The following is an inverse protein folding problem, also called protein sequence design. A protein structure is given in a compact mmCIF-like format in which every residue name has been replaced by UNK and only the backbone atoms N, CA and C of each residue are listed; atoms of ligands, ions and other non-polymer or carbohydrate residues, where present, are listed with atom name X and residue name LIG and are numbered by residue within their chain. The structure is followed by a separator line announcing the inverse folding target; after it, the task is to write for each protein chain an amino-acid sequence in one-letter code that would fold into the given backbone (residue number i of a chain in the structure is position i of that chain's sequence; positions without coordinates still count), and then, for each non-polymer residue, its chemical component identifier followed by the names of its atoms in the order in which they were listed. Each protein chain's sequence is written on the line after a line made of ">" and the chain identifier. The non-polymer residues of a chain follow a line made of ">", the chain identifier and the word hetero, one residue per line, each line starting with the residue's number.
data_IF_542201380415
#
_entry.id   IF_542201380415
#
_cell.length_a   1.000
_cell.length_b   1.000
_cell.length_c   1.000
_cell.angle_alpha   90.00
_cell.angle_beta   90.00
_cell.angle_gamma   90.00
#
_symmetry.space_group_name_H-M   'P 1'
#
loop_
_entity.id
_entity.type
_entity.pdbx_description
1 polymer ?
#
# COMPACT_ATOMS: atom_id res chain seq x y z
N UNK A 1 -11.08 58.91 -6.60
CA UNK A 1 -11.68 58.41 -8.07
C UNK A 1 -11.00 57.35 -8.41
N UNK A 2 -9.62 56.77 -8.17
CA UNK A 2 -9.32 55.27 -8.59
C UNK A 2 -10.08 54.25 -8.55
N UNK A 3 -10.58 53.73 -7.18
CA UNK A 3 -11.22 52.49 -7.05
C UNK A 3 -12.32 52.20 -7.89
N UNK A 4 -13.07 53.25 -8.19
CA UNK A 4 -14.37 52.73 -9.24
C UNK A 4 -14.03 52.47 -10.80
N UNK A 5 -13.19 53.07 -11.00
CA UNK A 5 -12.90 52.74 -12.49
C UNK A 5 -11.75 51.33 -12.47
N UNK A 6 -11.29 51.03 -11.38
CA UNK A 6 -10.65 49.91 -10.93
C UNK A 6 -11.71 48.65 -11.22
N UNK A 7 -12.59 48.34 -10.22
CA UNK A 7 -13.99 47.61 -10.28
C UNK A 7 -14.72 48.03 -10.92
N UNK A 8 -14.71 49.04 -12.00
CA UNK A 8 -15.38 49.07 -13.58
C UNK A 8 -14.42 48.11 -14.66
N UNK A 9 -13.65 48.30 -14.68
CA UNK A 9 -12.25 47.62 -15.00
C UNK A 9 -12.28 45.79 -14.99
N UNK A 10 -12.36 45.61 -13.70
CA UNK A 10 -12.06 44.07 -13.67
C UNK A 10 -13.32 43.41 -13.73
N UNK A 11 -14.99 44.49 -13.41
CA UNK A 11 -16.03 43.55 -14.03
C UNK A 11 -16.45 43.52 -15.77
N UNK A 12 -15.43 44.56 -16.10
CA UNK A 12 -15.52 44.18 -17.59
C UNK A 12 -14.83 43.00 -18.20
N UNK A 13 -13.62 42.87 -17.56
CA UNK A 13 -12.52 41.64 -17.54
C UNK A 13 -13.11 40.65 -17.45
N UNK A 14 -14.02 40.93 -16.42
CA UNK A 14 -14.99 38.92 -15.57
C UNK A 14 -15.57 38.58 -16.92
N UNK A 15 -16.43 39.92 -17.39
CA UNK A 15 -17.31 39.38 -18.40
C UNK A 15 -16.78 38.99 -19.86
N UNK A 16 -15.54 39.63 -19.87
CA UNK A 16 -15.15 39.21 -21.14
C UNK A 16 -14.49 37.53 -21.63
N UNK A 17 -14.07 37.36 -20.15
CA UNK A 17 -13.52 36.05 -19.47
C UNK A 17 -14.97 34.88 -19.48
N UNK A 18 -15.67 35.19 -19.10
CA UNK A 18 -16.66 34.49 -18.77
C UNK A 18 -17.57 33.93 -20.32
N UNK A 19 -17.64 35.21 -20.98
CA UNK A 19 -18.56 35.49 -22.59
C UNK A 19 -16.96 34.58 -23.75
N UNK A 20 -15.82 34.75 -23.29
CA UNK A 20 -14.97 33.77 -23.95
C UNK A 20 -14.58 31.95 -23.81
N UNK A 21 -15.14 31.79 -22.33
CA UNK A 21 -15.06 30.37 -21.98
C UNK A 21 -16.69 29.97 -22.19
N UNK A 22 -17.54 31.09 -22.00
CA UNK A 22 -19.28 30.01 -22.34
C UNK A 22 -19.04 30.05 -23.83
N UNK A 23 -18.37 30.61 -25.10
CA UNK A 23 -18.66 30.41 -26.50
C UNK A 23 -17.21 29.14 -26.46
N UNK A 24 -16.67 28.59 -25.76
CA UNK A 24 -15.78 27.70 -26.49
C UNK A 24 -16.49 26.34 -25.74
N UNK A 25 -17.51 26.71 -24.39
CA UNK A 25 -17.78 25.32 -24.08
C UNK A 25 -19.15 25.41 -25.16
N UNK A 26 -19.78 25.80 -25.50
CA UNK A 26 -20.67 25.67 -26.25
C UNK A 26 -20.35 24.90 -27.98
N UNK A 27 -19.06 25.28 -28.11
CA UNK A 27 -18.99 24.96 -28.94
C UNK A 27 -18.21 23.20 -29.21
N UNK A 28 -17.71 22.86 -27.82
CA UNK A 28 -17.80 21.48 -27.20
C UNK A 28 -19.00 20.92 -27.04
N UNK A 29 -20.34 21.41 -26.99
CA UNK A 29 -21.71 20.54 -26.79
C UNK A 29 -22.17 21.19 -28.50
N UNK A 30 -21.69 20.95 -29.39
CA UNK A 30 -22.08 21.50 -30.72
C UNK A 30 -23.16 22.01 -30.82
N UNK A 31 -23.08 23.35 -30.27
CA UNK A 31 -23.95 24.58 -30.48
C UNK A 31 -25.52 24.12 -29.06
N UNK A 32 -25.31 23.43 -28.64
CA UNK A 32 -26.69 23.33 -27.81
C UNK A 32 -26.49 23.58 -25.96
N UNK A 33 -25.36 24.20 -25.68
CA UNK A 33 -24.99 24.40 -24.00
C UNK A 33 -26.33 25.91 -24.73
N UNK A 34 -27.69 25.17 -23.41
CA UNK A 34 -28.05 26.43 -22.87
C UNK A 34 -27.58 27.39 -21.61
N UNK A 35 -27.86 28.40 -21.37
CA UNK A 35 -27.16 28.91 -20.39
C UNK A 35 -27.17 28.47 -18.95
N UNK A 36 -28.42 28.33 -18.28
CA UNK A 36 -28.54 26.88 -17.42
C UNK A 36 -27.25 25.79 -17.27
N UNK A 37 -27.40 25.41 -18.50
CA UNK A 37 -26.18 23.95 -18.58
C UNK A 37 -25.12 24.51 -18.45
N UNK A 38 -24.58 25.62 -18.89
CA UNK A 38 -23.13 26.82 -18.68
C UNK A 38 -23.04 27.24 -17.02
N UNK A 39 -24.52 27.79 -16.18
CA UNK A 39 -24.39 27.37 -14.99
C UNK A 39 -23.73 26.35 -13.96
N UNK A 40 -24.47 25.43 -14.55
CA UNK A 40 -24.19 24.16 -13.76
C UNK A 40 -22.74 23.44 -14.37
N UNK A 41 -22.13 23.58 -15.61
CA UNK A 41 -21.05 23.46 -16.02
C UNK A 41 -19.81 23.85 -15.03
N UNK A 42 -20.04 25.20 -14.53
CA UNK A 42 -19.42 26.24 -13.64
C UNK A 42 -19.53 25.72 -12.23
N UNK A 43 -20.80 24.89 -11.91
CA UNK A 43 -20.63 25.11 -10.50
C UNK A 43 -20.18 23.10 -10.11
N UNK A 44 -19.85 22.51 -11.56
CA UNK A 44 -19.07 21.77 -11.89
C UNK A 44 -17.67 21.22 -11.27
N UNK A 45 -17.31 22.54 -11.98
CA UNK A 45 -15.67 22.69 -12.00
C UNK A 45 -15.42 23.69 -11.06
N UNK A 46 -16.56 24.55 -10.44
CA UNK A 46 -16.04 24.84 -8.69
C UNK A 46 -16.29 23.88 -7.67
N UNK A 47 -17.05 22.77 -8.13
CA UNK A 47 -17.45 21.29 -7.20
C UNK A 47 -15.67 20.45 -7.04
N UNK A 48 -15.56 20.32 -8.39
CA UNK A 48 -14.18 19.38 -8.62
C UNK A 48 -13.07 20.44 -8.29
N UNK A 49 -13.12 21.27 -8.80
CA UNK A 49 -11.80 22.06 -7.78
C UNK A 49 -11.70 22.32 -6.41
N UNK A 50 -12.78 22.42 -5.59
CA UNK A 50 -13.02 22.25 -3.98
C UNK A 50 -12.69 20.85 -3.85
N UNK A 51 -12.69 19.99 -4.59
CA UNK A 51 -12.84 18.72 -3.91
C UNK A 51 -11.37 18.28 -4.05
N UNK A 52 -10.63 18.74 -5.14
CA UNK A 52 -9.22 18.64 -5.16
C UNK A 52 -8.51 19.70 -4.57
N UNK A 53 -8.85 20.83 -4.03
CA UNK A 53 -8.07 21.61 -2.50
C UNK A 53 -8.69 20.50 -1.48
N UNK A 54 -9.67 20.53 -1.36
CA UNK A 54 -10.03 19.17 0.01
C UNK A 54 -9.30 17.96 -0.12
N UNK A 55 -9.03 17.23 -1.22
CA UNK A 55 -8.15 15.93 -1.74
C UNK A 55 -6.76 16.44 -1.18
N UNK A 56 -5.90 17.64 -1.70
CA UNK A 56 -4.96 18.53 -1.61
C UNK A 56 -4.53 18.50 -0.14
N UNK A 57 -5.32 19.07 1.08
CA UNK A 57 -5.36 19.37 2.03
C UNK A 57 -5.43 18.26 3.05
N UNK A 58 -6.30 16.99 2.29
CA UNK A 58 -6.20 15.70 3.13
C UNK A 58 -4.85 15.20 2.57
N UNK A 59 -4.26 14.93 1.71
CA UNK A 59 -3.16 14.29 1.52
C UNK A 59 -1.87 15.02 2.13
N UNK A 60 -2.03 16.14 2.21
CA UNK A 60 -1.18 17.13 3.32
C UNK A 60 -1.30 16.50 4.38
N UNK A 61 -2.16 17.14 5.32
CA UNK A 61 -2.26 16.18 6.53
C UNK A 61 -2.13 14.63 6.88
N UNK A 62 -2.45 13.91 6.12
CA UNK A 62 -2.06 12.77 5.58
C UNK A 62 -0.53 12.16 5.68
N UNK A 63 0.03 13.04 5.04
CA UNK A 63 1.76 13.01 4.71
C UNK A 63 2.58 13.54 6.17
N UNK A 64 1.74 14.64 6.99
CA UNK A 64 2.03 15.25 7.58
C UNK A 64 1.89 13.91 9.29
N UNK A 65 1.14 13.37 9.27
CA UNK A 65 0.70 11.99 10.21
C UNK A 65 1.79 11.10 9.69
N UNK A 66 1.89 10.77 8.47
CA UNK A 66 3.31 9.59 8.17
C UNK A 66 4.44 10.68 8.73
N UNK A 67 5.05 11.28 8.17
CA UNK A 67 6.18 11.84 8.50
C UNK A 67 6.39 11.73 10.52
N UNK A 68 4.99 12.40 11.52
CA UNK A 68 5.20 12.42 12.86
C UNK A 68 5.38 10.95 13.56
N UNK A 69 5.35 9.59 12.46
CA UNK A 69 5.46 8.43 13.25
C UNK A 69 4.22 7.66 13.67
N UNK A 70 4.62 6.56 13.68
CA UNK A 70 3.28 5.33 14.15
C UNK A 70 3.29 5.28 15.60
N UNK A 71 4.36 6.01 16.51
CA UNK A 71 4.55 6.00 17.77
C UNK A 71 3.04 6.18 18.47
N UNK A 72 2.71 7.33 18.22
CA UNK A 72 1.30 8.18 18.04
C UNK A 72 -0.02 7.39 18.41
N UNK A 73 -0.01 6.40 17.65
CA UNK A 73 -1.20 5.19 17.21
C UNK A 73 -0.82 3.72 18.05
N UNK A 74 0.34 4.20 18.85
CA UNK A 74 0.42 2.94 20.14
C UNK A 74 -0.57 2.48 21.23
N UNK A 75 -1.61 1.99 21.66
CA UNK A 75 -2.08 1.87 22.39
C UNK A 75 -1.71 2.40 23.81
N UNK A 76 -2.41 2.74 24.64
CA UNK A 76 -2.40 3.64 25.94
C UNK A 76 -2.53 2.50 26.68
N UNK A 77 -1.71 1.96 27.89
CA UNK A 77 -2.06 1.14 28.73
C UNK A 77 -3.43 0.68 29.25
N UNK A 78 -3.42 -0.71 28.40
CA UNK A 78 -4.97 -1.23 29.20
C UNK A 78 -5.04 -1.25 30.77
N UNK A 79 -6.11 -1.56 30.45
CA UNK A 79 -6.24 -1.46 32.53
C UNK A 79 -5.54 -2.44 33.45
N UNK A 80 -4.96 -2.09 34.05
CA UNK A 80 -3.67 -3.00 34.94
C UNK A 80 -2.68 -3.62 34.19
N UNK A 81 -2.43 -2.56 33.22
CA UNK A 81 -0.98 -2.40 32.44
C UNK A 81 0.03 -1.10 32.82
N UNK A 82 1.17 -1.56 32.81
CA UNK A 82 2.09 -0.64 33.17
C UNK A 82 2.72 -0.28 31.58
N UNK A 83 3.44 0.93 30.96
CA UNK A 83 3.64 1.45 29.59
C UNK A 83 5.31 1.73 30.24
N UNK A 84 6.34 1.37 29.61
CA UNK A 84 7.62 1.99 29.48
C UNK A 84 8.19 2.27 27.99
N UNK A 85 9.09 3.21 28.04
CA UNK A 85 10.25 3.97 26.78
C UNK A 85 10.79 2.64 26.98
N UNK A 86 11.40 2.39 25.81
CA UNK A 86 12.79 1.50 25.33
C UNK A 86 14.08 1.87 25.89
N UNK A 87 13.71 3.49 26.11
CA UNK A 87 15.13 3.83 27.06
C UNK A 87 15.28 4.21 28.32
N UNK A 88 14.14 3.27 28.68
CA UNK A 88 14.00 3.69 30.34
C UNK A 88 14.97 1.95 30.99
N UNK A 89 15.97 2.70 30.47
CA UNK A 89 17.12 1.33 31.19
C UNK A 89 16.98 0.54 32.74
N UNK A 90 16.52 1.51 33.45
CA UNK A 90 16.13 1.14 34.60
C UNK A 90 15.19 0.22 34.68
N UNK A 91 14.11 0.10 34.49
CA UNK A 91 13.35 -0.66 34.00
C UNK A 91 13.24 -1.85 33.81
N UNK A 92 12.69 -3.08 34.96
CA UNK A 92 12.74 -4.13 34.60
C UNK A 92 12.32 -5.35 33.56
N UNK A 93 10.69 -4.60 33.47
CA UNK A 93 10.35 -5.11 32.19
C UNK A 93 11.11 -4.43 30.79
N UNK A 94 12.24 -3.23 30.53
CA UNK A 94 12.77 -2.90 29.89
C UNK A 94 13.89 -3.36 29.67
N UNK A 95 15.10 -4.19 31.02
CA UNK A 95 15.77 -4.85 30.76
C UNK A 95 15.68 -6.48 30.38
N UNK A 96 14.40 -7.10 30.49
CA UNK A 96 13.85 -8.07 30.15
C UNK A 96 13.97 -8.21 28.53
N UNK A 97 13.36 -7.26 27.76
CA UNK A 97 13.43 -7.17 26.62
C UNK A 97 14.36 -6.97 25.71
N UNK A 98 15.13 -5.69 26.44
CA UNK A 98 17.12 -5.66 25.72
C UNK A 98 17.99 -7.06 26.18
N UNK A 99 17.90 -7.32 27.09
CA UNK A 99 18.54 -9.30 27.09
C UNK A 99 17.97 -10.22 26.24
N UNK A 100 16.52 -10.38 26.40
CA UNK A 100 15.42 -11.65 26.33
C UNK A 100 15.19 -11.72 25.15
N UNK A 101 14.95 -10.77 24.19
CA UNK A 101 14.31 -10.18 22.79
C UNK A 101 14.81 -9.99 22.05
N UNK A 102 14.99 -10.39 20.55
CA UNK A 102 15.82 -9.91 19.53
C UNK A 102 15.05 -9.49 18.90
N UNK A 103 14.96 -8.02 19.38
CA UNK A 103 14.09 -6.65 18.78
C UNK A 103 15.86 -6.31 17.99
N UNK A 104 14.99 -6.02 16.39
CA UNK A 104 15.84 -5.11 15.51
C UNK A 104 14.86 -4.43 14.84
N UNK A 105 15.37 -2.95 14.22
CA UNK A 105 14.97 -2.05 13.45
C UNK A 105 14.63 -2.98 12.38
N UNK A 106 13.28 -2.06 11.64
CA UNK A 106 13.11 -2.91 10.00
C UNK A 106 14.13 -2.13 9.11
N UNK A 107 15.17 -2.74 8.07
CA UNK A 107 16.11 -2.23 7.33
C UNK A 107 15.01 -0.98 6.46
N UNK A 108 13.76 -1.32 6.59
CA UNK A 108 12.83 -0.08 5.23
C UNK A 108 12.45 0.64 5.97
N UNK A 109 12.98 0.73 7.87
CA UNK A 109 12.45 1.98 8.79
C UNK A 109 13.62 2.84 8.40
N UNK A 110 14.96 2.82 8.17
CA UNK A 110 16.59 3.49 8.12
C UNK A 110 15.98 4.48 6.61
N UNK A 111 15.92 5.51 7.00
CA UNK A 111 15.76 6.80 5.84
C UNK A 111 17.10 6.95 5.21
N UNK A 112 18.19 5.84 5.03
CA UNK A 112 19.28 5.82 4.13
C UNK A 112 20.65 5.61 4.21
N UNK A 113 21.69 5.66 3.50
CA UNK A 113 23.08 5.58 4.21
C UNK A 113 23.74 6.41 5.02
N UNK A 114 23.28 7.51 5.23
CA UNK A 114 23.67 8.36 6.64
C UNK A 114 22.89 7.82 8.02
N UNK A 115 21.96 7.44 8.07
CA UNK A 115 21.12 6.96 9.35
C UNK A 115 21.43 5.65 9.51
N UNK A 116 22.33 5.06 8.62
CA UNK A 116 22.44 3.72 8.41
C UNK A 116 24.10 3.53 9.07
N UNK A 117 24.78 4.69 8.35
CA UNK A 117 26.54 4.95 8.95
C UNK A 117 26.15 5.22 10.57
N UNK A 118 25.21 6.01 11.11
CA UNK A 118 25.06 6.87 12.31
C UNK A 118 24.85 6.00 13.13
N UNK A 119 23.31 4.88 13.25
CA UNK A 119 23.29 3.85 13.96
C UNK A 119 24.39 2.74 13.48
N UNK A 120 25.16 2.39 12.82
CA UNK A 120 26.73 1.99 12.86
C UNK A 120 27.23 2.35 14.00
N UNK A 121 27.41 3.67 13.65
CA UNK A 121 29.02 4.25 14.54
C UNK A 121 28.19 4.51 15.80
N UNK A 122 27.06 4.39 16.33
CA UNK A 122 26.02 4.58 17.56
C UNK A 122 26.40 3.24 18.43
N UNK A 123 26.10 2.04 17.70
CA UNK A 123 25.93 0.83 18.08
C UNK A 123 24.81 0.57 18.67
N UNK A 124 24.78 -0.40 19.39
CA UNK A 124 23.85 -0.92 20.29
C UNK A 124 22.66 0.37 20.72
N UNK A 125 23.06 1.39 21.45
CA UNK A 125 22.43 2.61 21.90
C UNK A 125 21.58 3.17 20.87
N UNK A 126 22.18 3.55 19.61
CA UNK A 126 21.42 3.84 18.52
C UNK A 126 20.48 2.94 17.64
N UNK A 127 20.81 2.10 17.72
CA UNK A 127 19.46 1.13 17.60
C UNK A 127 18.28 0.67 18.81
N UNK A 128 18.90 0.73 20.09
CA UNK A 128 18.02 0.96 20.75
C UNK A 128 16.71 2.82 20.72
N UNK A 129 17.81 3.45 20.80
CA UNK A 129 17.24 4.90 20.44
C UNK A 129 16.33 4.86 19.13
N UNK A 130 16.75 4.05 18.04
CA UNK A 130 15.75 3.75 16.70
C UNK A 130 14.45 3.33 16.69
N UNK A 131 14.39 1.81 17.60
CA UNK A 131 13.52 1.46 17.75
C UNK A 131 12.51 1.95 19.17
N UNK A 132 12.61 2.65 19.90
CA UNK A 132 12.28 3.47 20.99
C UNK A 132 11.31 4.80 19.86
N UNK A 133 11.63 4.97 18.54
CA UNK A 133 11.03 6.05 18.44
C UNK A 133 9.55 5.42 17.89
N UNK A 134 9.52 3.89 17.57
CA UNK A 134 8.23 3.00 17.11
C UNK A 134 7.79 2.35 18.11
N UNK A 135 7.96 2.22 18.84
CA UNK A 135 7.51 1.30 20.13
C UNK A 135 7.60 1.49 21.41
N UNK A 136 6.62 0.80 22.34
CA UNK A 136 7.05 0.80 24.09
C UNK A 136 7.06 -0.50 24.60
N UNK A 137 7.35 -0.21 25.58
CA UNK A 137 7.34 -2.35 26.38
C UNK A 137 5.96 -1.78 27.88
N UNK A 138 5.18 -2.79 27.55
CA UNK A 138 3.79 -3.10 28.41
C UNK A 138 4.39 -4.37 29.20
N UNK A 139 4.00 -4.21 30.26
CA UNK A 139 4.16 -5.34 31.37
C UNK A 139 2.48 -5.30 32.21
N UNK A 140 2.03 -6.28 32.79
CA UNK A 140 0.83 -6.79 33.10
C UNK A 140 1.66 -8.34 34.07
N UNK A 141 1.07 -8.63 35.12
CA UNK A 141 1.33 -9.90 36.16
C UNK A 141 2.85 -10.38 35.71
N UNK A 142 3.75 -10.05 35.17
CA UNK A 142 4.74 -10.77 34.48
C UNK A 142 4.94 -11.07 33.23
N UNK A 143 3.91 -10.86 32.55
CA UNK A 143 3.50 -11.34 30.49
C UNK A 143 4.13 -9.31 30.43
N UNK A 144 5.23 -9.80 29.87
CA UNK A 144 6.10 -8.62 29.18
C UNK A 144 5.46 -8.77 27.39
N UNK A 145 5.09 -7.61 27.03
CA UNK A 145 4.75 -6.80 25.65
C UNK A 145 5.94 -5.79 24.96
N UNK A 146 6.81 -6.27 24.09
CA UNK A 146 7.45 -5.29 23.24
C UNK A 146 6.58 -5.26 21.87
N UNK A 147 6.08 -4.08 22.16
CA UNK A 147 5.30 -3.82 20.75
C UNK A 147 5.77 -2.31 19.76
N UNK A 148 5.96 -2.55 18.79
CA UNK A 148 6.47 -1.43 17.61
C UNK A 148 5.38 -1.68 16.68
N UNK A 149 5.64 -0.03 15.94
CA UNK A 149 4.70 0.02 14.57
C UNK A 149 5.69 0.54 13.46
N UNK A 150 5.89 0.01 12.42
CA UNK A 150 6.70 0.79 11.45
C UNK A 150 6.24 1.06 10.15
N UNK A 151 6.19 2.52 9.74
CA UNK A 151 5.87 3.11 9.16
C UNK A 151 7.17 2.40 7.61
N UNK A 152 6.67 1.70 6.51
CA UNK A 152 7.27 1.24 5.34
C UNK A 152 6.66 1.68 4.64
N UNK A 153 7.69 3.30 3.55
CA UNK A 153 7.01 3.41 2.68
C UNK A 153 7.64 2.57 1.65
N UNK A 154 6.48 3.21 0.91
CA UNK A 154 6.38 2.65 -0.78
C UNK A 154 7.91 2.66 -1.54
N UNK A 155 8.01 1.48 -1.95
CA UNK A 155 9.15 0.91 -2.66
C UNK A 155 9.92 1.82 -3.45
N UNK A 156 10.90 2.69 -3.63
CA UNK A 156 11.07 3.36 -4.57
C UNK A 156 12.07 2.13 -6.07
N UNK A 157 11.10 1.25 -6.36
CA UNK A 157 11.64 -0.26 -7.31
C UNK A 157 12.10 0.42 -8.57
N UNK A 158 11.80 1.82 -9.07
CA UNK A 158 12.48 2.61 -10.44
C UNK A 158 14.02 3.09 -10.43
N UNK A 159 14.72 2.59 -9.13
CA UNK A 159 16.29 3.08 -8.67
C UNK A 159 16.82 1.99 -8.29
N UNK A 160 18.08 2.10 -8.56
CA UNK A 160 19.25 0.61 -8.43
C UNK A 160 19.15 0.21 -6.34
N UNK A 161 18.91 1.71 -6.56
CA UNK A 161 19.52 1.65 -4.78
C UNK A 161 17.69 0.41 -3.70
N UNK A 162 16.57 1.13 -4.39
CA UNK A 162 15.04 0.85 -3.95
C UNK A 162 15.27 -0.71 -4.14
N UNK A 163 15.65 -0.92 -5.72
CA UNK A 163 15.77 -2.32 -5.57
C UNK A 163 16.72 -3.19 -5.02
N UNK A 164 17.70 -2.71 -4.90
CA UNK A 164 18.68 -3.68 -4.09
C UNK A 164 18.15 -4.05 -2.59
N UNK A 165 17.81 -2.30 -2.05
CA UNK A 165 17.42 -2.86 -0.50
C UNK A 165 15.86 -3.28 -0.19
N UNK A 166 14.89 -3.32 -1.52
CA UNK A 166 13.56 -4.14 -1.43
C UNK A 166 14.35 -5.70 -1.55
N UNK A 167 15.22 -6.15 -2.36
CA UNK A 167 15.36 -7.61 -2.57
C UNK A 167 15.96 -8.23 -1.36
N UNK A 168 16.86 -7.03 -0.64
CA UNK A 168 17.35 -7.76 0.63
C UNK A 168 16.45 -7.80 1.79
N UNK A 169 15.12 -6.94 1.95
CA UNK A 169 13.96 -7.08 2.85
C UNK A 169 13.12 -8.44 2.51
N UNK A 170 12.89 -8.29 0.73
CA UNK A 170 12.34 -9.59 0.62
C UNK A 170 12.70 -11.29 0.47
N UNK A 171 14.18 -11.08 1.06
CA UNK A 171 15.00 -12.30 1.05
C UNK A 171 15.37 -12.54 2.67
N UNK A 172 14.86 -11.61 3.19
CA UNK A 172 14.84 -11.32 4.97
C UNK A 172 13.74 -12.11 5.26
N UNK A 173 12.53 -11.47 4.93
CA UNK A 173 11.18 -11.99 5.21
C UNK A 173 11.12 -13.18 4.35
N UNK A 174 11.80 -13.57 2.93
CA UNK A 174 11.65 -15.00 2.72
C UNK A 174 12.58 -16.10 3.54
N UNK A 175 12.94 -16.20 4.69
CA UNK A 175 13.67 -16.64 5.42
C UNK A 175 12.29 -16.85 6.68
N UNK A 176 11.54 -16.02 6.46
CA UNK A 176 11.11 -16.32 7.89
C UNK A 176 9.84 -17.63 8.13
N UNK A 177 9.11 -18.11 8.60
CA UNK A 177 8.24 -19.16 8.41
C UNK A 177 7.23 -18.40 9.44
N UNK A 178 6.27 -18.31 8.80
CA UNK A 178 4.78 -17.71 9.23
C UNK A 178 3.43 -18.08 9.23
N UNK A 179 2.97 -18.68 10.68
CA UNK A 179 1.18 -19.38 10.42
C UNK A 179 0.86 -18.24 11.21
N UNK A 180 -0.72 -18.46 10.38
CA UNK A 180 -1.85 -17.23 10.92
C UNK A 180 -2.34 -17.47 12.12
N UNK A 181 -2.30 -16.42 13.27
CA UNK A 181 -2.72 -16.30 14.14
C UNK A 181 -3.80 -16.27 14.88
N UNK A 182 -4.05 -14.43 14.39
CA UNK A 182 -5.11 -14.16 14.51
C UNK A 182 -5.82 -13.00 13.42
N UNK A 183 -7.04 -13.02 13.42
CA UNK A 183 -7.45 -11.71 12.46
C UNK A 183 -8.52 -10.87 13.94
N UNK A 184 -8.13 -9.71 13.74
CA UNK A 184 -8.22 -8.41 14.50
C UNK A 184 -8.99 -7.25 13.81
N UNK A 185 -9.78 -6.81 13.48
CA UNK A 185 -10.89 -6.13 12.34
C UNK A 185 -9.71 -5.68 11.24
N UNK A 186 -9.94 -7.17 10.31
CA UNK A 186 -9.25 -7.01 9.11
C UNK A 186 -8.15 -7.19 8.89
N UNK A 187 -7.45 -7.04 10.45
CA UNK A 187 -6.02 -6.90 10.13
C UNK A 187 -5.55 -8.70 10.23
N UNK A 188 -5.13 -9.12 9.65
CA UNK A 188 -3.90 -11.05 9.98
C UNK A 188 -2.87 -10.91 10.56
N UNK A 189 -2.81 -11.29 11.54
CA UNK A 189 -1.42 -11.05 12.51
C UNK A 189 -0.91 -12.16 11.84
N UNK A 190 0.25 -12.82 12.25
CA UNK A 190 0.92 -14.14 12.00
C UNK A 190 2.14 -14.00 13.24
N UNK A 191 2.30 -15.64 13.68
CA UNK A 191 2.94 -16.20 14.54
C UNK A 191 4.19 -16.28 13.47
N UNK A 192 5.70 -15.69 13.87
CA UNK A 192 6.91 -15.52 13.01
C UNK A 192 7.57 -16.47 13.99
N UNK A 193 8.51 -17.48 13.05
CA UNK A 193 9.54 -18.15 13.59
C UNK A 193 11.26 -18.20 12.67
N UNK A 194 11.58 -18.05 13.11
CA UNK A 194 13.17 -17.86 12.63
C UNK A 194 14.01 -19.11 12.55
N UNK A 195 14.53 -19.61 11.35
CA UNK A 195 14.93 -20.81 10.88
C UNK A 195 15.44 -21.11 9.72
N UNK A 196 16.27 -21.57 9.00
CA UNK A 196 16.54 -22.31 7.70
C UNK A 196 16.18 -23.58 8.00
N UNK A 197 16.86 -24.32 8.95
CA UNK A 197 16.55 -25.62 9.63
C UNK A 197 15.27 -25.48 10.16
N UNK A 198 14.31 -26.46 10.60
CA UNK A 198 13.26 -26.45 10.66
C UNK A 198 12.94 -26.96 11.91
N UNK A 199 13.87 -26.58 13.02
CA UNK A 199 14.06 -26.81 14.35
C UNK A 199 13.55 -25.55 15.07
N UNK A 200 12.39 -25.53 15.10
CA UNK A 200 11.88 -24.76 16.06
C UNK A 200 12.53 -24.89 17.63
N UNK A 201 13.71 -23.60 17.59
CA UNK A 201 13.80 -23.86 19.12
C UNK A 201 12.33 -23.11 20.02
N UNK A 202 12.03 -23.68 20.42
CA UNK A 202 10.95 -23.01 21.58
C UNK A 202 11.65 -22.01 22.67
N UNK A 203 11.39 -21.07 21.99
CA UNK A 203 11.55 -19.75 22.68
C UNK A 203 10.13 -19.54 23.73
N UNK A 204 10.36 -19.57 25.01
CA UNK A 204 9.32 -18.61 25.82
C UNK A 204 8.82 -17.40 25.36
N UNK A 205 9.56 -16.72 24.30
CA UNK A 205 9.43 -15.74 23.59
C UNK A 205 8.65 -15.75 22.18
N UNK A 206 7.48 -15.55 21.71
CA UNK A 206 6.76 -15.32 20.59
C UNK A 206 6.87 -14.54 19.80
N UNK A 207 6.84 -13.92 18.64
CA UNK A 207 7.11 -13.08 17.32
C UNK A 207 5.79 -13.09 17.20
N UNK A 208 4.75 -12.15 16.96
CA UNK A 208 4.05 -11.89 15.86
C UNK A 208 3.89 -10.61 15.32
N UNK A 209 3.29 -10.69 13.99
CA UNK A 209 3.24 -10.03 13.06
C UNK A 209 1.91 -9.64 12.51
N UNK A 210 1.48 -8.43 12.02
CA UNK A 210 0.51 -7.69 11.42
C UNK A 210 0.84 -6.74 10.38
N UNK A 211 0.28 -6.82 9.08
CA UNK A 211 0.57 -5.77 8.14
C UNK A 211 -0.83 -5.10 7.65
N UNK A 212 -0.69 -3.69 7.30
CA UNK A 212 -1.72 -3.22 6.90
C UNK A 212 -1.29 -2.15 5.39
N UNK A 213 -1.74 -2.67 4.61
CA UNK A 213 -1.36 -2.53 3.07
C UNK A 213 -0.71 -2.84 2.22
N UNK A 214 -0.36 -2.65 1.10
CA UNK A 214 0.73 -3.67 0.46
C UNK A 214 1.21 -2.52 -0.59
N UNK A 215 2.90 -2.97 -0.42
CA UNK A 215 4.08 -1.77 -0.82
C UNK A 215 4.35 -0.92 -0.39
N UNK A 216 3.59 0.13 0.28
CA UNK A 216 3.07 1.10 1.38
C UNK A 216 2.40 0.50 2.15
N UNK A 217 3.37 -0.37 3.55
CA UNK A 217 2.58 -0.55 4.57
C UNK A 217 2.90 -0.16 6.46
N UNK A 218 1.64 0.02 6.50
CA UNK A 218 1.81 -0.62 8.41
C UNK A 218 2.29 -1.93 9.22
N UNK A 219 4.05 -2.29 9.35
CA UNK A 219 3.71 -3.35 9.79
C UNK A 219 4.01 -3.06 11.43
N UNK A 220 3.02 -3.89 12.30
CA UNK A 220 2.96 -4.10 13.45
C UNK A 220 4.04 -5.68 14.37
N UNK A 221 5.02 -5.01 14.84
CA UNK A 221 5.31 -6.30 15.62
C UNK A 221 5.42 -6.33 17.17
N UNK A 222 4.59 -7.33 17.57
CA UNK A 222 4.79 -7.96 19.18
C UNK A 222 5.80 -9.09 18.76
N UNK A 223 6.66 -8.86 19.81
CA UNK A 223 7.22 -9.84 21.30
C UNK A 223 6.72 -9.80 22.16
N UNK A 224 6.72 -11.26 22.68
CA UNK A 224 5.93 -11.04 24.07
C UNK A 224 6.02 -12.76 24.58
N UNK A 225 6.08 -12.97 25.72
CA UNK A 225 5.62 -14.46 26.76
C UNK A 225 3.86 -14.48 26.89
N UNK A 226 3.13 -13.52 26.83
CA UNK A 226 1.96 -13.26 26.98
C UNK A 226 1.21 -14.69 26.46
N UNK A 227 -0.09 -15.14 27.13
CA UNK A 227 -0.86 -16.06 26.79
C UNK A 227 -1.95 -15.09 25.76
N UNK A 228 -2.20 -16.63 25.12
CA UNK A 228 -2.92 -16.26 23.79
C UNK A 228 -4.14 -15.49 24.07
N UNK A 229 -5.12 -15.45 25.13
CA UNK A 229 -5.83 -14.40 25.51
C UNK A 229 -5.29 -12.72 25.79
N UNK A 230 -3.98 -13.29 26.47
CA UNK A 230 -3.56 -11.60 26.70
C UNK A 230 -2.95 -10.82 25.47
N UNK A 231 -2.37 -11.72 24.22
CA UNK A 231 -2.37 -11.30 23.13
C UNK A 231 -3.23 -10.34 22.80
N UNK A 232 -4.76 -10.97 22.26
CA UNK A 232 -5.42 -11.05 21.55
C UNK A 232 -5.96 -9.89 22.08
N UNK A 233 -6.58 -9.72 23.13
CA UNK A 233 -6.71 -8.56 24.26
C UNK A 233 -5.92 -7.16 23.71
N UNK A 234 -4.57 -7.53 23.60
CA UNK A 234 -3.59 -6.35 24.20
C UNK A 234 -4.09 -5.82 22.24
N UNK A 235 -3.90 -6.62 21.09
CA UNK A 235 -4.08 -6.40 20.10
C UNK A 235 -5.38 -5.56 19.48
N UNK A 236 -6.58 -6.20 20.31
CA UNK A 236 -7.85 -5.07 20.31
C UNK A 236 -8.04 -4.10 20.56
N UNK A 237 -6.84 -3.83 21.35
CA UNK A 237 -7.03 -2.23 21.90
C UNK A 237 -5.87 -1.00 20.90
N UNK A 238 -5.40 -1.79 19.52
CA UNK A 238 -4.68 -0.98 18.49
C UNK A 238 -5.81 -0.03 18.05
N UNK A 239 -5.39 1.13 17.70
CA UNK A 239 -5.91 1.64 16.73
C UNK A 239 -5.85 1.42 14.93
N UNK A 240 -6.51 0.14 15.08
CA UNK A 240 -6.06 0.07 13.30
C UNK A 240 -6.36 0.28 12.45
N UNK A 241 -7.55 1.71 12.92
CA UNK A 241 -8.53 2.35 11.18
C UNK A 241 -7.80 3.55 11.65
N UNK A 242 -7.05 4.36 12.46
CA UNK A 242 -6.09 5.16 12.30
C UNK A 242 -5.29 4.85 11.86
N UNK A 243 -4.46 3.81 12.29
CA UNK A 243 -3.26 3.25 11.37
C UNK A 243 -3.44 3.11 9.73
N UNK A 244 -4.48 2.38 9.37
CA UNK A 244 -5.02 2.13 8.08
C UNK A 244 -5.18 3.54 7.13
N UNK A 245 -5.51 4.83 7.55
CA UNK A 245 -6.34 5.86 7.14
C UNK A 245 -4.88 6.87 6.95
N UNK A 246 -3.34 6.37 7.76
CA UNK A 246 -2.00 6.85 6.99
C UNK A 246 -1.76 6.17 6.01
N UNK A 247 -2.21 5.44 5.46
CA UNK A 247 -1.76 4.80 4.23
C UNK A 247 -2.75 5.96 2.83
N UNK A 248 -1.63 5.78 1.62
CA UNK A 248 -2.17 6.63 0.50
C UNK A 248 -3.32 5.89 0.13
N UNK A 249 -3.42 4.13 -0.11
CA UNK A 249 -4.16 3.98 -0.28
C UNK A 249 -4.75 2.62 0.94
N UNK A 250 -5.67 3.00 1.60
CA UNK A 250 -6.32 2.47 2.75
C UNK A 250 -6.86 1.12 2.48
N UNK A 251 -6.69 0.11 3.20
CA UNK A 251 -7.27 -1.11 3.10
C UNK A 251 -8.89 -0.90 3.54
N UNK A 252 -9.59 -1.32 2.71
CA UNK A 252 -10.92 -1.32 2.66
C UNK A 252 -11.69 -2.12 3.94
N UNK A 253 -10.80 -3.11 3.95
CA UNK A 253 -10.53 -4.29 5.19
C UNK A 253 -10.81 -3.89 6.85
N UNK A 254 -9.64 -3.01 6.55
CA UNK A 254 -9.32 -2.61 7.86
C UNK A 254 -10.22 -1.64 8.65
N UNK A 255 -10.26 -1.72 9.92
CA UNK A 255 -10.95 -0.37 10.75
C UNK A 255 -12.51 -0.87 10.46
N UNK A 256 -13.23 -1.72 10.27
CA UNK A 256 -14.47 -1.13 9.83
C UNK A 256 -15.47 -2.39 10.34
N UNK A 257 -14.57 -3.22 11.90
CA UNK A 257 -15.08 -3.48 13.26
C UNK A 257 -15.40 -5.09 12.26
N UNK A 258 -14.81 -6.06 11.85
CA UNK A 258 -14.71 -7.27 11.17
C UNK A 258 -14.75 -8.38 12.12
N UNK A 259 -15.62 -8.73 12.50
CA UNK A 259 -15.67 -10.12 13.66
C UNK A 259 -15.25 -11.06 12.83
N UNK A 260 -13.86 -12.11 13.28
CA UNK A 260 -14.24 -13.24 12.85
C UNK A 260 -14.27 -14.11 13.88
N UNK A 261 -14.83 -15.12 14.25
CA UNK A 261 -14.96 -16.23 15.72
C UNK A 261 -13.28 -17.23 15.86
N UNK A 262 -13.24 -16.61 17.32
CA UNK A 262 -11.51 -17.30 17.84
C UNK A 262 -11.12 -18.58 16.96
N UNK A 263 -11.87 -19.92 16.83
CA UNK A 263 -11.17 -21.03 15.84
C UNK A 263 -11.52 -20.69 14.51
N UNK A 264 -11.69 -19.67 13.80
CA UNK A 264 -11.79 -19.51 12.65
C UNK A 264 -10.08 -18.54 12.34
N UNK A 265 -9.88 -17.94 13.58
CA UNK A 265 -9.03 -16.87 12.94
C UNK A 265 -7.46 -17.26 12.87
N UNK A 266 -7.24 -18.23 13.00
CA UNK A 266 -5.87 -18.80 12.83
C UNK A 266 -5.94 -19.01 11.18
N UNK A 267 -6.93 -19.77 10.90
CA UNK A 267 -6.81 -20.53 8.96
C UNK A 267 -7.58 -18.91 8.39
N UNK A 268 -7.97 -18.30 8.81
CA UNK A 268 -8.33 -16.94 8.34
C UNK A 268 -7.14 -15.84 7.84
N UNK A 269 -6.29 -15.48 8.71
CA UNK A 269 -5.41 -15.18 8.63
C UNK A 269 -4.14 -15.82 7.97
N UNK A 270 -4.07 -17.47 8.02
CA UNK A 270 -3.47 -17.89 6.82
C UNK A 270 -4.04 -17.18 5.43
N UNK A 271 -5.01 -17.33 5.21
CA UNK A 271 -5.79 -17.15 4.22
C UNK A 271 -5.63 -15.94 3.36
N UNK A 272 -5.14 -15.20 4.13
CA UNK A 272 -4.70 -13.62 3.75
C UNK A 272 -3.50 -13.19 4.00
N UNK A 273 -2.25 -13.86 4.71
CA UNK A 273 -1.09 -14.26 4.64
C UNK A 273 -0.84 -14.58 3.58
N UNK A 274 -1.58 -16.21 2.70
CA UNK A 274 -0.78 -16.71 1.66
C UNK A 274 -1.41 -15.68 0.23
N UNK A 275 -2.48 -14.58 0.25
CA UNK A 275 -2.96 -14.16 -0.50
C UNK A 275 -1.64 -13.11 -0.60
N UNK A 276 -1.20 -12.35 0.76
CA UNK A 276 -0.44 -11.35 0.59
C UNK A 276 0.96 -11.94 0.03
N UNK A 277 1.69 -12.90 0.25
CA UNK A 277 2.85 -14.11 -0.52
C UNK A 277 2.42 -13.76 -2.05
N UNK A 278 1.26 -14.53 -2.09
CA UNK A 278 0.87 -14.20 -4.10
C UNK A 278 1.14 -12.93 -4.57
N UNK A 279 0.76 -12.05 -4.23
CA UNK A 279 0.46 -10.24 -4.52
C UNK A 279 2.20 -10.16 -4.51
N UNK A 280 3.12 -10.42 -3.51
CA UNK A 280 4.40 -10.20 -3.46
C UNK A 280 5.22 -10.46 -4.55
N UNK A 281 4.88 -12.12 -5.06
CA UNK A 281 5.48 -12.65 -6.15
C UNK A 281 5.02 -12.61 -7.29
N UNK A 282 4.04 -12.08 -7.32
CA UNK A 282 3.48 -11.29 -8.49
C UNK A 282 3.93 -9.75 -8.78
N UNK A 283 4.19 -8.96 -7.93
CA UNK A 283 4.54 -7.93 -7.54
C UNK A 283 6.34 -7.68 -8.15
N UNK A 284 7.18 -9.17 -7.83
CA UNK A 284 8.75 -9.06 -7.68
C UNK A 284 8.51 -10.01 -9.72
N UNK A 285 7.75 -10.66 -10.05
CA UNK A 285 7.21 -10.81 -11.71
C UNK A 285 7.43 -9.33 -12.34
N UNK A 286 6.52 -8.82 -12.04
CA UNK A 286 6.35 -7.48 -12.84
C UNK A 286 7.88 -6.59 -12.96
N UNK A 287 8.38 -6.55 -11.39
CA UNK A 287 9.57 -5.72 -11.22
C UNK A 287 11.08 -6.52 -12.01
N UNK A 288 10.82 -7.84 -12.71
CA UNK A 288 12.29 -8.64 -12.85
C UNK A 288 11.69 -8.18 -13.99
N UNK A 289 10.20 -8.04 -14.98
CA UNK A 289 10.17 -7.49 -16.38
C UNK A 289 10.67 -6.29 -16.47
N UNK A 290 10.25 -5.24 -15.75
CA UNK A 290 11.24 -3.56 -15.13
C UNK A 290 12.98 -3.73 -15.71
N UNK A 291 13.25 -4.70 -14.88
CA UNK A 291 14.91 -5.22 -15.32
C UNK A 291 15.40 -5.69 -16.14
N UNK A 292 14.29 -6.55 -17.15
CA UNK A 292 15.07 -6.99 -18.41
C UNK A 292 14.73 -6.54 -19.29
N UNK A 293 14.12 -5.15 -19.30
CA UNK A 293 12.97 -4.49 -19.90
C UNK A 293 14.33 -2.92 -19.53
N UNK A 294 15.43 -2.61 -18.84
CA UNK A 294 16.20 -1.58 -18.39
C UNK A 294 16.34 -0.75 -19.63
N UNK A 295 16.97 0.51 -19.70
CA UNK A 295 17.47 1.16 -20.83
C UNK A 295 18.72 1.64 -20.28
N UNK A 296 19.67 0.93 -20.59
CA UNK A 296 21.34 0.79 -20.35
C UNK A 296 22.14 2.44 -20.52
N UNK A 297 21.20 3.39 -20.93
CA UNK A 297 21.36 5.13 -20.58
C UNK A 297 21.00 5.40 -20.02
N UNK A 298 19.74 4.49 -19.07
CA UNK A 298 19.55 5.33 -17.46
C UNK A 298 19.90 4.66 -16.78
N UNK A 299 20.51 3.31 -16.57
CA UNK A 299 21.21 3.00 -15.50
C UNK A 299 22.92 3.50 -15.32
N UNK A 300 23.40 4.15 -16.93
CA UNK A 300 24.47 4.51 -16.84
C UNK A 300 24.66 6.30 -16.15
N UNK A 301 23.20 6.60 -16.58
CA UNK A 301 22.90 7.95 -15.74
C UNK A 301 22.56 7.60 -14.34
N UNK A 302 22.43 6.72 -13.73
CA UNK A 302 21.52 6.64 -12.30
C UNK A 302 23.43 5.85 -11.66
N UNK A 303 24.23 5.58 -12.15
CA UNK A 303 25.44 5.10 -11.21
C UNK A 303 26.47 6.56 -11.66
N UNK A 304 26.17 7.15 -12.45
CA UNK A 304 26.94 8.74 -12.69
C UNK A 304 26.51 9.44 -11.82
N UNK A 305 25.54 9.44 -11.42
CA UNK A 305 24.63 10.81 -10.62
C UNK A 305 24.82 10.55 -9.08
N UNK A 306 24.90 8.86 -8.98
CA UNK A 306 25.35 8.43 -7.71
C UNK A 306 26.93 8.69 -6.92
N UNK A 307 27.67 9.50 -8.09
CA UNK A 307 28.73 9.87 -7.74
C UNK A 307 29.04 10.87 -6.72
N UNK A 308 27.90 11.65 -6.44
CA UNK A 308 27.53 13.10 -5.08
C UNK A 308 27.40 13.43 -4.02
N UNK A 309 26.98 11.41 -3.90
CA UNK A 309 27.04 10.66 -2.57
C UNK A 309 25.32 11.54 -1.47
N UNK A 310 24.27 12.42 -2.68
CA UNK A 310 23.89 13.09 -1.81
C UNK A 310 22.36 13.38 -2.80
N UNK A 311 22.63 12.22 -4.21
CA UNK A 311 21.29 12.35 -5.23
C UNK A 311 20.83 11.10 -5.20
N UNK A 312 19.68 10.54 -4.10
CA UNK A 312 18.89 9.57 -4.25
C UNK A 312 18.78 9.55 -5.75
N UNK A 313 18.67 8.07 -6.34
CA UNK A 313 18.84 7.44 -7.95
C UNK A 313 17.49 7.89 -8.43
N UNK A 314 17.39 9.09 -8.92
CA UNK A 314 15.69 9.76 -9.10
C UNK A 314 15.59 9.29 -10.50
N UNK A 315 16.80 8.74 -11.37
CA UNK A 315 15.98 8.62 -12.62
C UNK A 315 15.48 7.26 -12.68
N UNK A 316 13.92 7.42 -13.50
CA UNK A 316 13.39 6.20 -13.69
C UNK A 316 14.44 5.32 -14.48
N UNK A 317 14.50 4.15 -14.16
CA UNK A 317 15.78 2.82 -14.87
C UNK A 317 15.11 2.19 -16.15
N UNK A 318 13.60 2.49 -16.49
CA UNK A 318 12.90 2.36 -17.85
C UNK A 318 12.89 3.39 -18.62
N UNK A 319 13.12 4.54 -18.48
CA UNK A 319 13.06 5.79 -19.02
C UNK A 319 11.17 5.82 -19.76
N UNK A 320 10.54 5.96 -18.51
CA UNK A 320 9.01 5.42 -18.43
C UNK A 320 8.70 4.61 -19.68
N UNK A 321 8.74 3.74 -20.24
CA UNK A 321 8.41 2.24 -21.45
C UNK A 321 8.01 2.01 -20.59
N UNK A 322 8.18 1.50 -19.35
CA UNK A 322 7.25 -0.04 -18.27
C UNK A 322 6.04 1.12 -17.32
N UNK A 323 4.49 0.56 -17.72
CA UNK A 323 3.36 1.37 -17.14
C UNK A 323 3.83 0.76 -15.78
N UNK A 324 3.30 2.03 -14.41
CA UNK A 324 3.58 1.93 -12.88
C UNK A 324 2.24 1.11 -12.71
N UNK A 325 2.15 -0.27 -12.40
CA UNK A 325 0.94 -0.55 -12.15
C UNK A 325 1.07 -0.74 -10.25
N UNK A 326 2.04 -0.23 -9.90
CA UNK A 326 1.62 -0.60 -8.27
C UNK A 326 0.31 -0.03 -7.44
N UNK A 327 0.24 1.39 -7.68
CA UNK A 327 -1.00 1.55 -6.71
C UNK A 327 -2.67 0.95 -7.32
N UNK A 328 -2.51 0.12 -8.59
CA UNK A 328 -3.12 -0.99 -8.76
C UNK A 328 -3.37 -2.77 -8.56
N UNK A 329 -2.36 -2.71 -7.99
CA UNK A 329 -1.75 -3.87 -7.36
C UNK A 329 -1.66 -3.43 -5.81
N UNK A 330 -1.69 -2.50 -5.39
CA UNK A 330 -2.58 -2.40 -3.95
C UNK A 330 -3.92 -2.14 -3.68
N UNK A 331 -4.60 -1.19 -4.68
CA UNK A 331 -6.03 -1.65 -4.52
C UNK A 331 -6.66 -3.19 -5.15
N UNK A 332 -6.12 -3.47 -5.80
CA UNK A 332 -6.50 -5.10 -6.16
C UNK A 332 -6.21 -5.82 -4.99
N UNK A 333 -5.33 -5.91 -3.96
CA UNK A 333 -5.15 -6.67 -2.96
C UNK A 333 -6.11 -6.34 -1.94
N UNK A 334 -6.55 -4.92 -1.42
CA UNK A 334 -7.62 -4.49 -0.42
C UNK A 334 -8.50 -4.87 -1.20
N UNK A 335 -9.27 -4.86 -2.37
CA UNK A 335 -10.04 -5.60 -3.07
C UNK A 335 -10.45 -7.33 -2.39
N UNK A 336 -8.83 -7.88 -2.72
CA UNK A 336 -8.75 -9.29 -2.64
C UNK A 336 -9.07 -9.47 -1.31
N UNK A 337 -8.82 -8.93 -0.13
CA UNK A 337 -8.96 -9.15 1.32
C UNK A 337 -10.17 -8.50 1.68
N UNK A 338 -10.75 -8.09 1.55
CA UNK A 338 -12.47 -7.70 1.76
C UNK A 338 -13.04 -8.53 0.99
N UNK A 339 -13.00 -9.36 0.12
CA UNK A 339 -13.75 -10.56 -0.63
C UNK A 339 -13.71 -11.77 0.21
N UNK A 340 -11.98 -12.07 0.41
CA UNK A 340 -12.09 -12.99 1.77
C UNK A 340 -12.50 -12.92 2.60
N UNK A 341 -12.52 -12.21 3.18
CA UNK A 341 -13.62 -11.69 4.69
C UNK A 341 -14.84 -11.40 4.73
N UNK A 342 -15.29 -10.89 3.45
CA UNK A 342 -17.05 -11.28 3.25
C UNK A 342 -17.47 -12.20 2.82
N UNK A 343 -16.95 -13.09 1.92
CA UNK A 343 -16.68 -14.80 1.87
C UNK A 343 -17.35 -15.94 3.09
N UNK A 344 -16.40 -15.63 3.90
CA UNK A 344 -16.22 -16.26 5.20
C UNK A 344 -17.66 -15.93 6.02
N UNK A 345 -17.73 -14.42 5.97
CA UNK A 345 -18.69 -14.09 6.86
C UNK A 345 -20.24 -14.65 5.84
N UNK A 346 -20.22 -14.49 4.94
CA UNK A 346 -21.66 -15.19 4.17
C UNK A 346 -21.56 -16.73 4.24
N UNK A 347 -20.31 -17.64 4.25
CA UNK A 347 -20.38 -19.20 4.33
C UNK A 347 -20.62 -19.37 6.23
N UNK A 348 -20.07 -18.15 7.38
CA UNK A 348 -20.18 -18.43 8.69
C UNK A 348 -21.96 -18.46 8.93
N UNK A 349 -22.38 -17.53 7.89
CA UNK A 349 -24.23 -17.60 8.01
C UNK A 349 -24.75 -18.96 6.74
N UNK A 350 -23.89 -19.52 5.89
CA UNK A 350 -24.14 -20.53 5.29
C UNK A 350 -23.36 -22.39 5.39
N UNK A 351 -23.85 -23.02 6.16
CA UNK A 351 -22.70 -24.23 5.82
C UNK A 351 -21.40 -24.78 5.32
N UNK A 352 -20.80 -25.24 6.13
CA UNK A 352 -19.36 -25.16 5.44
C UNK A 352 -19.24 -26.35 4.07
N UNK A 353 -18.27 -25.20 3.39
CA UNK A 353 -17.72 -26.17 1.74
C UNK A 353 -16.53 -26.61 2.38
N UNK A 354 -15.52 -27.35 2.38
CA UNK A 354 -14.78 -27.65 2.04
C UNK A 354 -13.66 -26.84 0.88
N UNK A 355 -13.40 -26.37 0.34
CA UNK A 355 -12.02 -25.98 -0.79
C UNK A 355 -11.47 -24.80 -0.60
N UNK A 356 -10.96 -24.05 0.52
CA UNK A 356 -9.78 -22.88 -0.33
C UNK A 356 -8.91 -22.33 -0.75
N UNK A 357 -8.46 -23.59 -1.59
CA UNK A 357 -7.17 -23.41 -2.40
C UNK A 357 -7.87 -22.97 -3.71
N UNK A 358 -9.05 -23.46 -4.30
CA UNK A 358 -9.55 -22.82 -5.55
C UNK A 358 -9.65 -21.47 -5.69
N UNK A 359 -10.53 -21.14 -4.47
CA UNK A 359 -11.34 -19.58 -5.00
C UNK A 359 -10.55 -18.34 -4.84
N UNK A 360 -9.44 -18.23 -4.30
CA UNK A 360 -8.26 -17.34 -4.23
C UNK A 360 -7.35 -17.45 -5.85
N UNK A 361 -7.43 -18.54 -6.46
CA UNK A 361 -6.70 -18.62 -7.72
C UNK A 361 -8.07 -17.63 -8.85
N UNK A 362 -9.49 -18.55 -8.50
CA UNK A 362 -10.45 -18.03 -9.37
C UNK A 362 -10.83 -16.39 -9.21
N UNK A 363 -10.51 -15.74 -7.95
CA UNK A 363 -11.00 -14.66 -7.59
C UNK A 363 -9.68 -13.94 -8.25
N UNK A 364 -8.27 -14.49 -8.59
CA UNK A 364 -7.37 -13.59 -8.97
C UNK A 364 -7.77 -13.53 -10.29
N UNK A 365 -8.13 -14.10 -11.00
CA UNK A 365 -8.64 -14.19 -12.41
C UNK A 365 -10.01 -13.70 -12.64
N UNK A 366 -10.44 -12.88 -11.89
CA UNK A 366 -11.59 -12.07 -12.31
C UNK A 366 -11.38 -11.07 -12.17
N UNK A 367 -9.95 -10.69 -11.49
CA UNK A 367 -9.55 -8.94 -10.87
C UNK A 367 -9.23 -8.43 -12.46
N UNK A 368 -10.01 -7.26 -13.50
CA UNK A 368 -9.81 -6.48 -14.75
C UNK A 368 -8.14 -6.12 -14.45
N UNK A 369 -7.40 -6.83 -15.17
CA UNK A 369 -5.77 -6.67 -15.20
C UNK A 369 -4.72 -7.58 -14.81
N UNK A 370 -5.58 -8.68 -14.31
CA UNK A 370 -5.11 -10.06 -13.92
C UNK A 370 -4.95 -11.37 -14.55
N UNK A 371 -5.99 -11.29 -15.88
CA UNK A 371 -6.36 -12.13 -16.47
C UNK A 371 -5.14 -12.79 -17.93
N UNK A 372 -4.10 -12.10 -18.03
CA UNK A 372 -3.36 -12.47 -18.73
C UNK A 372 -1.87 -12.86 -18.69
N UNK A 373 -1.86 -12.94 -17.22
CA UNK A 373 -0.27 -13.44 -16.84
C UNK A 373 -0.35 -15.14 -16.63
N UNK A 374 -0.92 -16.00 -16.96
CA UNK A 374 -1.24 -17.46 -17.14
C UNK A 374 -0.40 -18.18 -18.49
N UNK A 375 0.55 -18.39 -17.52
CA UNK A 375 1.46 -19.35 -18.71
C UNK A 375 0.81 -20.58 -19.34
N UNK A 376 0.91 -20.73 -20.62
CA UNK A 376 1.08 -22.26 -21.63
C UNK A 376 0.57 -23.22 -20.74
N UNK A 377 -0.81 -23.21 -21.02
CA UNK A 377 -1.41 -24.95 -21.76
C UNK A 377 -1.95 -24.75 -23.18
N UNK A 378 -1.38 -25.26 -23.81
CA UNK A 378 -2.21 -25.45 -24.98
C UNK A 378 -3.52 -26.44 -24.55
N UNK A 379 -4.47 -26.07 -24.97
CA UNK A 379 -5.77 -26.35 -24.79
C UNK A 379 -6.68 -26.22 -26.11
N UNK A 380 -6.55 -27.12 -27.37
CA UNK A 380 -7.01 -27.58 -28.73
C UNK A 380 -8.73 -26.71 -28.03
N UNK A 381 -8.56 -26.11 -29.51
CA UNK A 381 -10.23 -25.60 -30.37
C UNK A 381 -11.31 -26.90 -29.88
N UNK A 382 -12.49 -26.34 -29.02
CA UNK A 382 -13.82 -26.78 -29.51
C UNK A 382 -14.58 -25.12 -29.74
N UNK A 383 -15.03 -25.68 -31.01
CA UNK A 383 -16.06 -24.44 -31.31
C UNK A 383 -17.26 -24.66 -30.25
N UNK A 384 -17.48 -23.18 -30.13
CA UNK A 384 -19.40 -23.33 -29.62
C UNK A 384 -19.48 -20.97 -29.49
N UNK A 385 -20.37 -21.16 -30.79
CA UNK A 385 -20.80 -20.13 -30.71
C UNK A 385 -20.52 -18.50 -31.14
N UNK A 386 -20.59 -18.02 -32.44
CA UNK A 386 -20.54 -16.19 -32.57
C UNK A 386 -21.82 -16.02 -31.56
N UNK A 387 -21.37 -14.72 -31.37
CA UNK A 387 -22.17 -13.29 -30.86
C UNK A 387 -21.68 -12.52 -31.22
N UNK A 388 -22.99 -11.88 -32.36
CA UNK A 388 -22.30 -10.64 -32.86
C UNK A 388 -22.79 -9.59 -31.89
N UNK A 389 -21.49 -9.16 -31.91
CA UNK A 389 -21.70 -7.41 -30.76
C UNK A 389 -21.91 -6.57 -32.31
N UNK A 390 -22.78 -6.02 -31.80
CA UNK A 390 -23.58 -5.02 -33.13
C UNK A 390 -22.98 -3.73 -32.37
N UNK A 391 -21.76 -3.13 -32.74
CA UNK A 391 -21.62 -1.67 -32.55
C UNK A 391 -21.81 -0.75 -33.71
N UNK A 392 -22.90 0.44 -33.39
CA UNK A 392 -22.98 1.26 -33.92
C UNK A 392 -21.85 2.26 -34.30
N UNK A 393 -21.70 2.61 -35.55
CA UNK A 393 -21.17 3.17 -36.11
C UNK A 393 -21.40 4.62 -36.15
N UNK A 394 -21.13 5.85 -35.49
CA UNK A 394 -20.83 7.14 -35.61
C UNK A 394 -20.05 7.43 -36.74
N UNK A 395 -20.54 8.35 -37.99
CA UNK A 395 -20.01 8.70 -38.94
C UNK A 395 -19.17 10.16 -38.57
N UNK A 396 -17.48 10.41 -38.76
CA UNK A 396 -16.74 10.86 -39.06
C UNK A 396 -15.11 10.54 -39.15
N UNK A 397 -14.77 11.02 -40.46
CA UNK A 397 -13.74 10.79 -41.05
C UNK A 397 -12.34 10.54 -41.21
N UNK A 398 -11.82 8.99 -40.39
CA UNK A 398 -10.15 9.42 -40.28
C UNK A 398 -9.75 7.88 -41.14
N UNK A 399 -8.98 8.56 -42.50
CA UNK A 399 -8.78 7.07 -43.34
C UNK A 399 -7.24 7.01 -42.29
N UNK A 400 -7.30 5.80 -41.76
CA UNK A 400 -5.89 4.97 -41.55
C UNK A 400 -5.75 3.89 -42.21
N UNK A 401 -4.84 3.73 -43.12
CA UNK A 401 -4.06 2.76 -43.99
C UNK A 401 -3.27 2.02 -43.26
N UNK A 402 -3.55 0.55 -42.88
CA UNK A 402 -2.38 -0.55 -42.42
C UNK A 402 -1.34 -0.82 -43.15
N UNK A 403 -0.06 -0.49 -43.20
CA UNK A 403 0.78 -1.35 -43.72
C UNK A 403 1.63 -2.35 -43.08
N UNK A 404 1.51 -3.64 -42.88
CA UNK A 404 1.78 -4.39 -41.91
C UNK A 404 1.98 -3.98 -40.87
N UNK A 405 3.05 -4.18 -39.35
CA UNK A 405 2.50 -4.26 -38.17
C UNK A 405 2.68 -2.79 -37.25
N UNK A 406 2.37 -1.68 -38.64
CA UNK A 406 2.06 -0.59 -38.64
C UNK A 406 1.23 0.37 -38.33
N UNK A 407 0.32 0.95 -37.73
CA UNK A 407 -0.62 2.29 -37.76
C UNK A 407 -0.23 3.72 -37.90
N UNK A 408 -0.56 3.83 -39.37
CA UNK A 408 0.17 5.62 -39.36
C UNK A 408 -1.26 6.18 -39.67
N UNK A 409 -1.89 7.01 -38.78
CA UNK A 409 -3.13 7.64 -38.96
C UNK A 409 -2.43 9.41 -39.10
N UNK A 410 -3.27 9.96 -40.66
CA UNK A 410 -3.31 11.55 -40.86
C UNK A 410 -4.37 11.96 -40.47
N UNK A 411 -3.95 12.75 -39.44
CA UNK A 411 -5.53 13.81 -39.16
C UNK A 411 -4.57 14.96 -40.55
N UNK A 412 -6.01 15.29 -41.19
CA UNK A 412 -6.07 16.76 -42.14
C UNK A 412 -5.96 17.41 -41.04
N UNK A 413 -4.93 18.35 -41.65
CA UNK A 413 -4.83 19.91 -41.53
C UNK A 413 -6.05 20.86 -41.52
N UNK A 414 -6.60 21.86 -40.86
CA UNK A 414 -7.05 22.43 -41.49
C UNK A 414 -6.98 23.88 -41.18
#
# INVERSE_FOLDING_TARGET
>A
MGALRFIGFLLIAAIVIAGLDYYQQDKKHDDTLSFAGYIETINDRFGLYKAEQVAKQAERARKKSWDAGAKSFLPSPPKGWSRYDLIDADSKPVQAVLSGYEISPMISSISGQAELQRLTNEGREGLIRKLAESGYVYEKDGEIVWFDITLKPKKARNTLVGLALGRQADFMNAMQFSNGYAVIDGVAFAEVTEGLSGDVQESDIRKIKGRIGFDEEVVLRLHTNASDATIRQFLNSVDLAGLNALLEFPSVATGQGIYVPLEEQPEMAGKMLDLYGKMVAMQDKVTQQKLENMDIGTVMLNTLTATDFNAEGLADITGGKVFENQDNLQMAYGKALELILHSDQRQADASPTDSGGGFINGLLQKIPGFGAFGGGAVATAANAGRSDVRVRKGNEGSSCAMSGSSKRCTFGKN
#
